data_IF_781512879790
#
_entry.id   IF_781512879790
#
_cell.length_a   1.000
_cell.length_b   1.000
_cell.length_c   1.000
_cell.angle_alpha   90.00
_cell.angle_beta   90.00
_cell.angle_gamma   90.00
#
_symmetry.space_group_name_H-M   'P 1'
#
loop_
_entity.id
_entity.type
_entity.pdbx_description
1 polymer ?
#
# COMPACT_ATOMS: atom_id res chain seq x y z
N UNK A 1 -35.32 0.60 -5.69
CA UNK A 1 -33.94 0.99 -4.99
C UNK A 1 -33.05 -0.35 -5.19
N UNK A 2 -32.75 -1.31 -4.91
CA UNK A 2 -32.04 -2.02 -5.08
C UNK A 2 -30.96 -2.03 -6.42
N UNK A 3 -31.70 -1.55 -7.30
CA UNK A 3 -30.86 -1.70 -8.82
C UNK A 3 -29.85 -0.34 -8.61
N UNK A 4 -30.65 0.88 -8.12
CA UNK A 4 -29.33 1.84 -7.57
C UNK A 4 -28.52 1.67 -6.72
N UNK A 5 -28.40 0.81 -5.86
CA UNK A 5 -26.94 0.62 -4.94
C UNK A 5 -26.28 -0.25 -5.44
N UNK A 6 -26.78 -1.47 -6.46
CA UNK A 6 -26.12 -2.38 -6.54
C UNK A 6 -24.88 -1.55 -8.21
N UNK A 7 -25.47 -0.54 -8.72
CA UNK A 7 -24.48 0.49 -9.85
C UNK A 7 -23.39 1.23 -8.84
N UNK A 8 -24.24 1.50 -7.94
CA UNK A 8 -22.99 2.20 -7.19
C UNK A 8 -21.62 1.85 -6.70
N UNK A 9 -21.70 0.35 -6.35
CA UNK A 9 -20.70 -0.45 -6.06
C UNK A 9 -19.91 -0.83 -7.21
N UNK A 10 -20.17 -0.96 -8.46
CA UNK A 10 -19.46 -1.38 -9.81
C UNK A 10 -18.87 -0.08 -9.94
N UNK A 11 -19.45 1.09 -10.32
CA UNK A 11 -18.75 2.44 -10.69
C UNK A 11 -17.62 2.71 -9.46
N UNK A 12 -17.98 2.45 -8.02
CA UNK A 12 -16.92 2.59 -7.07
C UNK A 12 -15.71 2.45 -7.52
N UNK A 13 -16.16 0.94 -7.88
CA UNK A 13 -14.79 -0.11 -8.43
C UNK A 13 -13.67 0.48 -9.19
N UNK A 14 -14.64 0.60 -10.30
CA UNK A 14 -14.10 1.72 -11.67
C UNK A 14 -13.30 2.46 -10.94
N UNK A 15 -13.69 3.78 -10.04
CA UNK A 15 -13.09 4.73 -9.83
C UNK A 15 -11.47 4.52 -9.17
N UNK A 16 -12.17 3.68 -7.72
CA UNK A 16 -11.16 3.22 -7.23
C UNK A 16 -9.81 2.64 -7.80
N UNK A 17 -10.10 1.72 -8.76
CA UNK A 17 -8.48 1.06 -9.98
C UNK A 17 -8.09 2.54 -10.37
N UNK A 18 -8.76 3.11 -11.13
CA UNK A 18 -8.50 4.38 -11.45
C UNK A 18 -7.25 5.40 -11.08
N UNK A 19 -7.96 5.24 -9.61
CA UNK A 19 -7.08 6.26 -8.30
C UNK A 19 -6.14 5.63 -8.46
N UNK A 20 -5.80 4.26 -7.94
CA UNK A 20 -4.36 3.17 -7.70
C UNK A 20 -3.78 3.25 -8.94
N UNK A 21 -4.41 3.70 -10.62
CA UNK A 21 -3.33 3.42 -11.49
C UNK A 21 -3.08 4.71 -11.07
N UNK A 22 -3.60 6.05 -10.94
CA UNK A 22 -3.08 7.26 -10.95
C UNK A 22 -2.32 7.32 -9.68
N UNK A 23 -2.29 6.06 -8.49
CA UNK A 23 -0.94 6.65 -8.03
C UNK A 23 0.05 6.19 -7.90
N UNK A 24 0.10 4.92 -9.05
CA UNK A 24 1.19 3.97 -9.44
C UNK A 24 2.28 4.81 -10.34
N UNK A 25 1.57 5.82 -10.88
CA UNK A 25 2.02 6.71 -11.92
C UNK A 25 2.98 7.70 -11.12
N UNK A 26 1.99 8.00 -10.06
CA UNK A 26 2.66 9.30 -9.21
C UNK A 26 3.43 8.87 -8.59
N UNK A 27 3.79 7.74 -8.24
CA UNK A 27 5.14 7.07 -7.80
C UNK A 27 6.22 6.94 -8.42
N UNK A 28 6.10 7.33 -9.34
CA UNK A 28 7.70 6.47 -10.97
C UNK A 28 8.57 7.26 -10.55
N UNK A 29 8.68 8.85 -9.53
CA UNK A 29 9.89 9.81 -9.25
C UNK A 29 10.30 8.54 -8.14
N UNK A 30 9.53 7.99 -7.29
CA UNK A 30 10.27 7.09 -5.87
C UNK A 30 10.61 6.00 -6.28
N UNK A 31 10.47 5.21 -7.43
CA UNK A 31 10.58 3.99 -8.19
C UNK A 31 11.97 4.36 -8.62
N UNK A 32 12.04 5.18 -9.46
CA UNK A 32 13.46 5.90 -10.16
C UNK A 32 14.35 5.94 -9.07
N UNK A 33 14.38 7.00 -8.21
CA UNK A 33 14.92 7.34 -6.90
C UNK A 33 15.32 6.12 -6.23
N UNK A 34 14.87 5.34 -5.87
CA UNK A 34 14.98 3.74 -5.60
C UNK A 34 16.06 3.07 -6.46
N UNK A 35 15.83 3.13 -7.52
CA UNK A 35 16.55 2.31 -9.07
C UNK A 35 18.47 3.25 -8.70
N UNK A 36 17.81 4.60 -8.80
CA UNK A 36 19.23 5.08 -9.11
C UNK A 36 20.30 4.74 -7.59
N UNK A 37 19.83 5.47 -6.44
CA UNK A 37 20.47 4.35 -5.41
C UNK A 37 20.95 3.11 -5.55
N UNK A 38 20.10 2.11 -5.54
CA UNK A 38 21.00 0.89 -6.44
C UNK A 38 22.10 0.34 -6.68
N UNK A 39 21.88 1.39 -8.34
CA UNK A 39 23.28 1.45 -9.02
C UNK A 39 24.52 1.95 -8.32
N UNK A 40 23.98 3.33 -7.22
CA UNK A 40 24.98 3.88 -6.71
C UNK A 40 25.96 2.82 -5.48
N UNK A 41 25.22 2.35 -4.47
CA UNK A 41 25.40 1.76 -3.74
C UNK A 41 25.65 0.41 -3.55
N UNK A 42 25.19 -0.60 -4.57
CA UNK A 42 24.73 -1.92 -4.65
C UNK A 42 24.13 -2.35 -4.06
N UNK A 43 22.58 -1.44 -3.44
CA UNK A 43 21.47 -1.97 -2.61
C UNK A 43 20.74 -1.09 -2.71
N UNK A 44 19.52 -1.49 -2.14
CA UNK A 44 18.52 -1.02 -1.93
C UNK A 44 18.93 -0.07 -0.33
N UNK A 45 18.17 0.87 -0.27
CA UNK A 45 18.05 1.60 1.23
C UNK A 45 17.45 1.18 2.20
N UNK A 46 18.12 0.89 3.34
CA UNK A 46 17.33 0.14 4.02
C UNK A 46 16.17 0.86 4.88
N UNK A 47 15.52 2.45 4.88
CA UNK A 47 14.89 3.29 4.85
C UNK A 47 14.81 4.21 3.77
N UNK A 48 13.64 4.46 3.48
CA UNK A 48 13.08 5.65 2.44
C UNK A 48 14.16 6.72 2.47
N UNK A 49 14.27 7.11 4.61
CA UNK A 49 14.88 8.84 4.58
C UNK A 49 15.98 8.23 4.18
N UNK A 50 16.95 7.62 3.80
CA UNK A 50 17.98 7.72 3.13
C UNK A 50 18.22 8.48 1.60
N UNK A 51 17.00 8.69 1.35
CA UNK A 51 16.91 9.15 -0.03
C UNK A 51 15.70 10.21 0.12
N UNK A 52 15.12 10.33 0.69
CA UNK A 52 14.12 11.02 1.09
C UNK A 52 13.98 11.35 2.38
N UNK A 53 14.64 12.49 2.81
CA UNK A 53 14.72 12.72 4.26
C UNK A 53 13.33 12.87 5.19
N UNK A 54 12.24 13.66 4.09
CA UNK A 54 10.85 13.68 5.06
C UNK A 54 10.01 12.62 5.08
N UNK A 55 10.16 11.34 4.32
CA UNK A 55 9.85 9.77 4.26
C UNK A 55 10.05 9.31 5.29
N UNK A 56 9.62 9.96 6.66
CA UNK A 56 10.13 9.13 8.02
C UNK A 56 9.46 7.76 8.19
N UNK A 57 10.30 7.24 8.75
CA UNK A 57 9.46 6.08 9.27
C UNK A 57 9.39 5.00 7.58
N UNK A 58 10.15 4.57 6.60
CA UNK A 58 9.57 4.15 5.56
C UNK A 58 8.22 4.78 4.69
N UNK A 59 7.32 5.18 5.13
CA UNK A 59 6.53 5.76 4.62
C UNK A 59 6.70 7.10 3.94
N UNK A 60 5.67 6.81 2.79
CA UNK A 60 5.95 7.79 1.21
C UNK A 60 4.50 8.27 1.04
N UNK A 61 4.08 9.74 1.06
CA UNK A 61 2.61 10.40 1.09
C UNK A 61 1.93 9.78 -0.04
N UNK A 62 0.86 9.06 -0.21
CA UNK A 62 0.24 9.57 -1.18
C UNK A 62 -1.01 10.53 -1.19
N UNK A 63 -1.32 11.60 -2.41
CA UNK A 63 -2.08 12.40 -2.31
C UNK A 63 -4.13 11.80 -2.53
N UNK A 64 -4.31 10.77 -2.37
CA UNK A 64 -4.87 10.07 -2.62
C UNK A 64 -5.88 9.78 -0.80
N UNK A 65 -7.14 10.52 -1.21
CA UNK A 65 -7.81 10.44 -0.19
C UNK A 65 -8.19 9.07 0.32
N UNK A 66 -8.46 8.37 1.43
CA UNK A 66 -8.60 7.69 2.67
C UNK A 66 -7.54 6.47 2.56
N UNK A 67 -6.57 6.55 1.40
CA UNK A 67 -5.63 6.09 1.24
C UNK A 67 -4.32 6.59 0.95
N UNK A 68 -3.57 7.46 2.03
CA UNK A 68 -2.55 8.61 2.61
C UNK A 68 -1.49 8.50 2.30
N UNK A 69 -0.89 6.92 2.46
CA UNK A 69 0.40 6.01 2.91
C UNK A 69 1.05 5.08 2.13
N UNK A 70 2.14 5.12 1.52
CA UNK A 70 3.01 3.77 0.66
C UNK A 70 3.82 3.86 1.72
N UNK A 71 3.76 2.49 1.69
CA UNK A 71 4.94 1.84 2.87
C UNK A 71 5.68 1.35 2.30
N UNK A 72 6.96 1.18 2.46
CA UNK A 72 8.24 0.75 1.73
C UNK A 72 9.12 -0.45 2.42
N UNK A 73 9.00 -1.52 1.83
CA UNK A 73 9.40 -2.47 2.64
C UNK A 73 10.44 -3.46 2.08
N UNK A 74 11.74 -2.74 2.43
CA UNK A 74 13.23 -3.65 1.95
C UNK A 74 13.24 -4.91 1.84
N UNK A 75 13.85 -5.41 0.86
CA UNK A 75 14.23 -6.98 0.60
C UNK A 75 15.83 -7.18 0.39
N UNK A 76 16.75 -8.20 0.72
CA UNK A 76 18.29 -7.99 0.16
C UNK A 76 18.24 -7.13 -0.86
N UNK A 77 18.06 -8.12 -1.88
CA UNK A 77 18.12 -7.40 -3.45
C UNK A 77 17.00 -7.29 -3.90
N UNK A 78 15.88 -6.65 -3.51
CA UNK A 78 14.30 -5.91 -3.78
C UNK A 78 14.19 -5.21 -3.00
N UNK A 79 12.86 -4.50 -3.65
CA UNK A 79 12.33 -4.03 -2.29
C UNK A 79 10.48 -4.30 -2.65
N UNK A 80 9.35 -3.79 -2.12
CA UNK A 80 7.98 -3.68 -2.09
C UNK A 80 7.87 -2.55 -1.92
N UNK A 81 6.68 -1.76 -2.57
CA UNK A 81 5.76 -0.66 -1.92
C UNK A 81 4.29 -1.28 -2.16
N UNK A 82 4.12 -0.68 -0.87
CA UNK A 82 2.52 -1.62 -0.34
C UNK A 82 1.49 -0.36 -0.01
N UNK A 83 0.54 0.02 -0.60
CA UNK A 83 -0.76 1.49 -0.59
C UNK A 83 -1.80 0.05 0.11
N UNK A 84 -2.12 0.03 1.85
CA UNK A 84 -3.05 -0.79 2.25
C UNK A 84 -3.90 -0.16 2.22
N UNK A 85 -5.29 -1.59 1.38
CA UNK A 85 -6.25 -0.86 0.79
C UNK A 85 -7.85 -1.44 1.72
N UNK A 86 -7.88 -0.82 2.36
CA UNK A 86 -9.34 -1.16 3.73
C UNK A 86 -10.47 -1.39 2.42
N UNK A 87 -11.15 -2.42 2.76
CA UNK A 87 -12.84 -2.76 2.70
C UNK A 87 -13.39 -2.56 3.50
N UNK A 88 -14.36 -1.26 3.63
CA UNK A 88 -15.50 -1.42 5.05
C UNK A 88 -15.47 0.31 5.10
N UNK A 89 -16.44 1.02 5.88
CA UNK A 89 -16.75 2.57 6.01
C UNK A 89 -15.64 2.59 7.11
N UNK A 90 -14.91 3.83 6.46
CA UNK A 90 -13.86 4.44 7.14
C UNK A 90 -14.69 5.04 8.45
N UNK A 91 -14.64 4.71 9.75
CA UNK A 91 -14.72 4.89 11.09
C UNK A 91 -13.69 5.93 11.73
N UNK A 92 -14.99 7.32 11.17
CA UNK A 92 -13.53 8.52 11.92
C UNK A 92 -13.09 8.44 12.71
N UNK A 93 -13.34 7.34 14.05
CA UNK A 93 -13.00 7.31 15.44
C UNK A 93 -12.38 6.04 15.74
N UNK A 94 -11.54 4.99 14.28
CA UNK A 94 -10.78 3.94 14.33
C UNK A 94 -9.10 4.40 14.89
N UNK A 95 -8.91 4.40 16.39
CA UNK A 95 -7.58 5.02 16.41
C UNK A 95 -6.84 3.07 16.86
N UNK A 96 -6.13 2.80 16.00
CA UNK A 96 -5.24 1.29 15.98
C UNK A 96 -4.78 1.31 17.02
N UNK A 97 -4.50 0.38 18.09
CA UNK A 97 -3.40 -0.22 18.96
C UNK A 97 -2.89 -1.50 18.13
N UNK A 98 -2.01 -1.85 17.57
CA UNK A 98 -0.79 -2.98 17.42
C UNK A 98 -0.79 -3.71 18.12
N UNK A 99 -0.48 -5.04 18.03
CA UNK A 99 -0.69 -6.03 19.14
C UNK A 99 0.56 -6.02 19.41
N UNK A 100 2.17 -5.44 19.29
CA UNK A 100 3.02 -4.77 19.91
C UNK A 100 2.47 -4.27 20.63
N UNK A 101 1.86 -2.91 20.97
CA UNK A 101 1.35 -2.27 22.04
C UNK A 101 0.56 -2.83 22.71
N UNK A 102 -0.38 -3.78 22.54
CA UNK A 102 -1.33 -4.74 23.38
C UNK A 102 -0.25 -5.63 24.75
N UNK A 103 0.57 -5.73 24.04
CA UNK A 103 1.81 -6.18 24.61
C UNK A 103 2.74 -5.45 25.67
N UNK A 104 2.43 -4.37 25.62
CA UNK A 104 3.74 -3.18 25.73
C UNK A 104 2.73 -2.49 27.20
N UNK A 105 1.32 -3.02 26.85
CA UNK A 105 0.36 -1.79 27.97
C UNK A 105 0.61 -0.24 27.63
N UNK A 106 0.84 0.38 26.62
CA UNK A 106 1.03 1.98 26.18
C UNK A 106 0.81 2.40 25.36
N UNK A 107 0.13 3.17 25.03
CA UNK A 107 -1.14 3.84 24.68
C UNK A 107 -0.24 4.56 23.19
N UNK A 108 0.64 4.97 23.56
CA UNK A 108 2.08 5.95 22.50
C UNK A 108 2.24 5.48 21.26
N UNK A 109 1.85 4.60 21.00
CA UNK A 109 2.50 3.73 19.29
C UNK A 109 1.47 4.44 18.39
N UNK A 110 1.44 6.08 18.40
CA UNK A 110 1.02 6.55 17.11
C UNK A 110 1.42 5.93 15.56
N UNK A 111 1.19 5.00 15.18
CA UNK A 111 2.44 4.65 13.88
C UNK A 111 1.98 3.46 12.81
N UNK A 112 0.85 2.73 13.02
CA UNK A 112 0.92 1.66 12.12
C UNK A 112 -0.77 1.61 11.89
N UNK A 113 -1.44 1.83 10.99
CA UNK A 113 -2.62 1.25 10.40
C UNK A 113 -2.85 -0.39 10.38
N UNK A 114 -3.44 -0.99 11.19
CA UNK A 114 -4.02 -2.65 10.82
C UNK A 114 -5.66 -3.26 10.90
N UNK A 115 -6.13 -2.93 9.81
CA UNK A 115 -7.51 -2.93 9.46
C UNK A 115 -7.90 -4.47 10.13
N UNK A 116 -9.06 -4.35 10.35
CA UNK A 116 -9.59 -5.91 11.64
C UNK A 116 -10.58 -6.01 10.01
N UNK A 117 -10.86 -5.23 8.95
CA UNK A 117 -11.71 -6.27 7.88
C UNK A 117 -10.90 -6.19 7.02
N UNK A 118 -10.20 -7.32 6.72
CA UNK A 118 -9.44 -7.59 5.08
C UNK A 118 -8.74 -6.79 4.23
N UNK A 119 -7.56 -7.01 3.89
CA UNK A 119 -6.49 -5.69 3.51
C UNK A 119 -6.36 -6.04 2.21
N UNK A 120 -7.26 -5.60 1.10
CA UNK A 120 -6.67 -5.68 -0.12
C UNK A 120 -5.41 -4.86 -0.48
N UNK A 121 -4.29 -5.05 -0.96
CA UNK A 121 -2.99 -4.26 -1.03
C UNK A 121 -2.86 -4.00 -2.44
N UNK A 122 -1.99 -2.25 -3.02
CA UNK A 122 -1.87 -2.38 -4.01
C UNK A 122 -0.33 -2.03 -3.83
N UNK A 123 0.26 -3.05 -4.47
CA UNK A 123 2.08 -3.27 -4.47
C UNK A 123 2.46 -3.09 -5.38
N UNK A 124 3.44 -2.73 -5.36
CA UNK A 124 4.85 -3.19 -6.65
C UNK A 124 5.97 -3.34 -6.15
N UNK A 125 6.43 -4.42 -7.08
CA UNK A 125 7.75 -5.67 -6.97
C UNK A 125 8.40 -4.84 -8.45
N UNK A 126 10.04 -4.88 -8.01
CA UNK A 126 10.79 -4.36 -8.69
C UNK A 126 11.08 -5.39 -10.08
N UNK A 127 10.55 -6.57 -9.82
CA UNK A 127 10.54 -7.61 -10.64
C UNK A 127 9.81 -7.58 -11.99
N UNK A 128 8.46 -7.36 -11.45
CA UNK A 128 7.33 -7.28 -11.76
C UNK A 128 6.79 -8.47 -12.14
N UNK A 129 7.65 -9.83 -11.31
CA UNK A 129 6.87 -11.19 -11.35
C UNK A 129 5.73 -11.59 -10.88
N UNK A 130 4.58 -11.06 -10.96
CA UNK A 130 3.44 -11.00 -10.29
C UNK A 130 2.94 -12.73 -10.40
N UNK A 131 2.71 -13.37 -9.37
CA UNK A 131 1.81 -14.63 -9.73
C UNK A 131 0.83 -14.77 -9.84
N UNK A 132 0.22 -14.93 -10.53
CA UNK A 132 -1.43 -15.07 -10.80
C UNK A 132 -2.81 -14.80 -9.37
N UNK A 133 -1.96 -15.41 -8.57
CA UNK A 133 -2.89 -15.82 -7.22
C UNK A 133 -2.03 -15.67 -6.10
N UNK A 134 -2.38 -15.29 -4.88
CA UNK A 134 -1.32 -14.93 -3.43
C UNK A 134 -2.59 -15.67 -2.61
N UNK A 135 -1.80 -16.97 -1.94
CA UNK A 135 -2.63 -17.09 -0.40
C UNK A 135 -4.26 -17.25 -0.78
N UNK A 136 -4.99 -17.55 -2.00
CA UNK A 136 -6.43 -17.51 -2.03
C UNK A 136 -6.62 -16.37 -2.33
N UNK A 137 -5.73 -15.05 -2.71
CA UNK A 137 -6.28 -13.85 -2.73
C UNK A 137 -6.23 -13.37 -4.71
N UNK A 138 -6.79 -12.79 -5.21
CA UNK A 138 -7.15 -12.57 -6.35
C UNK A 138 -5.57 -11.32 -6.76
N UNK A 139 -5.19 -11.65 -8.09
CA UNK A 139 -4.00 -10.77 -8.38
C UNK A 139 -4.77 -10.08 -9.37
N UNK A 140 -4.91 -8.63 -9.76
CA UNK A 140 -5.37 -7.94 -10.54
C UNK A 140 -4.27 -6.70 -11.29
N UNK A 141 -3.38 -6.77 -12.20
CA UNK A 141 -2.25 -6.08 -12.80
C UNK A 141 -3.11 -4.76 -13.24
N UNK A 142 -2.30 -3.86 -12.86
CA UNK A 142 -2.04 -2.29 -13.33
C UNK A 142 -1.25 -1.39 -13.99
N UNK A 143 -0.90 -2.20 -14.93
CA UNK A 143 0.57 -1.40 -15.28
C UNK A 143 1.17 -2.14 -14.66
N UNK A 144 2.50 -1.53 -14.46
CA UNK A 144 3.61 -2.17 -13.14
C UNK A 144 3.22 -2.57 -11.69
N UNK A 145 2.07 -2.56 -11.63
CA UNK A 145 1.31 -2.55 -10.38
C UNK A 145 0.42 -3.93 -10.11
N UNK A 146 0.10 -4.30 -8.36
CA UNK A 146 -0.91 -5.22 -8.98
C UNK A 146 -2.29 -5.26 -7.69
N UNK A 147 -3.14 -5.10 -8.28
CA UNK A 147 -3.95 -5.03 -6.84
C UNK A 147 -4.28 -6.56 -6.24
N UNK A 148 -4.07 -6.85 -5.09
CA UNK A 148 -4.57 -7.81 -4.41
C UNK A 148 -6.14 -8.27 -3.66
N UNK A 149 -6.62 -8.85 -4.18
CA UNK A 149 -8.09 -8.88 -3.68
C UNK A 149 -7.91 -9.80 -2.37
N UNK A 150 -7.97 -9.85 -1.53
CA UNK A 150 -8.22 -11.13 -0.36
C UNK A 150 -9.47 -11.25 -0.30
N UNK A 151 -9.59 -12.45 -0.13
CA UNK A 151 -11.58 -13.55 0.07
C UNK A 151 -10.83 -14.14 1.22
N UNK A 152 -11.06 -13.56 2.43
CA UNK A 152 -10.99 -14.70 3.80
C UNK A 152 -12.50 -14.30 3.99
#
# INVERSE_FOLDING_TARGET
MYLMLILSFLSYNKIRMNEFYKAGIAAQPLIQALENHKLRTKGYPKKLQDIFPEDLYSIHQTKIMGYPNLRYVPKNNSYKLILDCPIGILSPDFQYMSEKCAIQGNVTCLGEWRYVLMADSFEYWPGQNYPETIKRAQVVKLGKWVYIRRYD
#
